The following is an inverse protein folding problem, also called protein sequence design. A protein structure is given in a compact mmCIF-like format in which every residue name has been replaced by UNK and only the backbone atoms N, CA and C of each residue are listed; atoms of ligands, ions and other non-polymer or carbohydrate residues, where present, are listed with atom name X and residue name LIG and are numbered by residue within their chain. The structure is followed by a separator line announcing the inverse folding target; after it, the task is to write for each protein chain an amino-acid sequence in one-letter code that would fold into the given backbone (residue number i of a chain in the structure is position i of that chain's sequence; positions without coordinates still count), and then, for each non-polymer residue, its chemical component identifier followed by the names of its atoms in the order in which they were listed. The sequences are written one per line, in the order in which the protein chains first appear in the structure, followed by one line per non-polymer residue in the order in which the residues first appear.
data_IF_684776930620
#
_entry.id   IF_684776930620
#
_cell.length_a   1.000
_cell.length_b   1.000
_cell.length_c   1.000
_cell.angle_alpha   90.00
_cell.angle_beta   90.00
_cell.angle_gamma   90.00
#
_symmetry.space_group_name_H-M   'P 1'
#
loop_
_entity.id
_entity.type
_entity.pdbx_description
1 polymer ?
#
# COMPACT_ATOMS: atom_id res chain seq x y z
N UNK A 1 58.72 -55.58 54.43
CA UNK A 1 58.15 -55.92 53.40
C UNK A 1 56.89 -55.42 53.58
N UNK A 2 56.65 -53.76 53.29
CA UNK A 2 55.16 -53.01 53.15
C UNK A 2 54.57 -53.16 51.61
N UNK A 3 53.83 -53.52 51.33
CA UNK A 3 52.90 -53.04 50.09
C UNK A 3 52.43 -52.00 49.83
N UNK A 4 52.93 -50.97 49.20
CA UNK A 4 52.01 -49.67 48.90
C UNK A 4 50.89 -49.91 47.66
N UNK A 5 50.23 -49.60 48.28
CA UNK A 5 48.50 -49.73 47.43
C UNK A 5 48.71 -48.17 46.81
N UNK A 6 48.83 -48.17 45.14
CA UNK A 6 48.59 -46.97 44.47
C UNK A 6 47.20 -46.74 44.15
N UNK A 7 46.41 -45.99 44.65
CA UNK A 7 44.98 -45.50 44.25
C UNK A 7 44.77 -44.59 43.28
N UNK A 8 44.53 -45.40 42.03
CA UNK A 8 44.45 -44.24 40.83
C UNK A 8 43.34 -43.42 40.87
N UNK A 9 43.10 -42.67 40.70
CA UNK A 9 41.61 -41.69 40.98
C UNK A 9 41.40 -41.23 39.34
N UNK A 10 40.49 -41.75 38.83
CA UNK A 10 39.78 -41.11 37.52
C UNK A 10 39.05 -40.24 37.47
N UNK A 11 39.73 -39.11 37.06
CA UNK A 11 38.84 -37.88 37.03
C UNK A 11 38.20 -37.73 35.85
N UNK A 12 36.74 -38.13 35.99
CA UNK A 12 35.39 -37.64 34.80
C UNK A 12 34.93 -36.22 34.42
N UNK A 13 36.36 -36.15 33.40
CA UNK A 13 35.50 -34.77 32.94
C UNK A 13 33.88 -34.69 32.40
N UNK A 14 32.95 -34.56 32.58
CA UNK A 14 32.27 -34.08 32.06
C UNK A 14 32.03 -32.91 31.20
N UNK A 15 32.45 -32.87 30.01
CA UNK A 15 32.57 -31.83 29.28
C UNK A 15 30.78 -31.40 29.33
N UNK A 16 30.16 -30.63 29.84
CA UNK A 16 28.60 -30.02 29.22
C UNK A 16 28.67 -29.00 28.45
N UNK A 17 28.09 -29.92 27.23
CA UNK A 17 27.27 -28.63 26.17
C UNK A 17 26.30 -28.07 27.01
N UNK A 18 26.50 -26.78 27.25
CA UNK A 18 25.81 -25.86 27.28
C UNK A 18 25.43 -25.29 25.81
N UNK A 19 24.40 -25.78 25.68
CA UNK A 19 23.39 -25.72 24.48
C UNK A 19 23.05 -24.06 25.00
N UNK A 20 23.45 -23.26 25.12
CA UNK A 20 22.84 -21.40 24.90
C UNK A 20 21.51 -21.87 23.83
N UNK A 21 20.51 -21.83 24.35
CA UNK A 21 19.18 -21.62 24.22
C UNK A 21 19.35 -20.30 23.80
N UNK A 22 19.53 -20.13 22.41
CA UNK A 22 19.35 -18.50 21.69
C UNK A 22 17.83 -18.18 22.18
N UNK A 23 17.55 -17.08 22.54
CA UNK A 23 16.34 -16.45 22.93
C UNK A 23 15.57 -16.76 21.37
N UNK A 24 14.34 -17.05 20.75
CA UNK A 24 14.01 -17.23 20.03
C UNK A 24 14.00 -15.31 19.34
N UNK A 25 14.59 -15.40 18.20
CA UNK A 25 14.54 -14.16 17.59
C UNK A 25 12.35 -13.66 17.28
N UNK A 26 12.38 -12.80 17.56
CA UNK A 26 10.85 -11.94 17.24
C UNK A 26 10.89 -11.09 16.35
N UNK A 27 10.06 -11.06 15.70
CA UNK A 27 9.71 -9.51 14.56
C UNK A 27 8.73 -9.56 14.85
N UNK A 28 8.75 -7.99 15.29
CA UNK A 28 7.46 -6.89 15.66
C UNK A 28 6.95 -6.27 13.85
N UNK A 29 5.92 -6.88 13.02
CA UNK A 29 5.50 -6.38 12.23
C UNK A 29 4.39 -5.29 12.67
N UNK A 30 4.42 -4.14 11.88
CA UNK A 30 3.24 -3.00 12.09
C UNK A 30 2.56 -3.12 9.94
N UNK A 31 1.62 -3.28 10.26
CA UNK A 31 1.11 -3.86 9.17
C UNK A 31 -0.25 -3.67 8.68
N UNK A 32 -0.87 -3.48 7.84
CA UNK A 32 -2.11 -3.23 6.90
C UNK A 32 -2.85 -5.14 7.14
N UNK A 33 -3.86 -4.58 7.33
CA UNK A 33 -4.84 -6.58 7.08
C UNK A 33 -4.43 -6.38 5.48
N UNK A 34 -4.52 -8.13 5.64
CA UNK A 34 -3.85 -8.96 4.56
C UNK A 34 -2.15 -9.14 3.91
N UNK A 35 -1.85 -8.25 4.94
CA UNK A 35 -0.10 -8.32 4.22
C UNK A 35 0.48 -9.56 4.75
N UNK A 36 0.16 -9.81 6.21
CA UNK A 36 0.90 -10.93 6.55
C UNK A 36 -0.01 -11.98 7.22
N UNK A 37 -0.72 -12.15 5.89
CA UNK A 37 -1.59 -13.99 6.66
C UNK A 37 -0.70 -15.04 7.30
N UNK A 38 -1.81 -15.39 7.97
CA UNK A 38 -1.23 -16.73 9.20
C UNK A 38 -0.33 -17.89 7.97
N UNK A 39 -0.98 -18.24 7.04
CA UNK A 39 -0.09 -19.08 6.38
C UNK A 39 1.40 -18.57 6.19
N UNK A 40 1.31 -17.52 5.54
CA UNK A 40 2.65 -17.29 5.28
C UNK A 40 3.47 -16.62 6.37
N UNK A 41 3.38 -16.43 7.58
CA UNK A 41 3.78 -16.76 9.10
C UNK A 41 4.03 -17.37 9.36
N UNK A 42 3.68 -18.79 9.43
CA UNK A 42 3.51 -19.81 9.75
C UNK A 42 4.64 -20.73 9.15
N UNK A 43 4.78 -20.25 7.72
CA UNK A 43 5.57 -21.04 6.68
C UNK A 43 7.19 -20.32 6.61
N UNK A 44 7.35 -19.03 6.79
CA UNK A 44 8.57 -18.21 7.37
C UNK A 44 8.97 -18.10 9.02
N UNK A 45 7.75 -18.57 9.63
CA UNK A 45 8.15 -19.25 11.03
C UNK A 45 9.21 -20.72 10.84
N UNK A 46 8.57 -21.51 10.23
CA UNK A 46 8.85 -22.56 9.71
C UNK A 46 10.15 -22.62 8.75
N UNK A 47 10.72 -21.77 8.26
CA UNK A 47 12.06 -21.85 7.70
C UNK A 47 13.03 -21.30 8.22
N UNK A 48 12.68 -20.45 9.15
CA UNK A 48 13.52 -19.34 9.59
C UNK A 48 14.03 -19.43 11.23
N UNK A 49 13.23 -20.10 11.78
CA UNK A 49 12.91 -20.26 13.04
C UNK A 49 12.81 -18.81 14.53
N UNK A 50 12.36 -17.84 13.13
CA UNK A 50 11.72 -16.18 13.48
C UNK A 50 10.39 -16.33 14.19
N UNK A 51 9.99 -16.05 15.29
CA UNK A 51 8.69 -15.96 15.73
C UNK A 51 8.09 -14.76 14.74
N UNK A 52 6.75 -14.24 14.43
CA UNK A 52 6.49 -13.21 13.96
C UNK A 52 5.30 -12.54 14.53
N UNK A 53 5.32 -11.71 15.60
CA UNK A 53 4.10 -10.91 15.78
C UNK A 53 3.38 -9.72 14.86
N UNK A 54 2.20 -10.01 14.51
CA UNK A 54 1.71 -9.25 13.73
C UNK A 54 1.01 -8.07 14.11
N UNK A 55 0.94 -6.85 14.12
CA UNK A 55 -0.01 -5.84 14.53
C UNK A 55 -0.71 -5.13 13.44
N UNK A 56 -2.16 -5.22 13.00
CA UNK A 56 -2.97 -4.42 11.89
C UNK A 56 -2.78 -3.11 12.60
N UNK A 57 -2.46 -2.09 11.75
CA UNK A 57 -2.93 -0.76 11.60
C UNK A 57 -3.17 0.08 10.41
N UNK A 58 -2.89 1.26 10.20
CA UNK A 58 -3.42 2.52 9.40
C UNK A 58 -2.25 3.25 9.15
N UNK A 59 -1.57 3.94 8.43
CA UNK A 59 -0.50 5.57 8.03
C UNK A 59 -0.82 6.45 9.27
N UNK A 60 -1.93 6.65 9.58
CA UNK A 60 -1.91 7.85 11.05
C UNK A 60 -1.61 7.13 12.06
N UNK A 61 -2.17 5.78 12.23
CA UNK A 61 -1.52 5.15 13.80
C UNK A 61 0.10 4.42 13.83
N UNK A 62 -0.09 3.90 12.23
CA UNK A 62 1.85 3.62 12.21
C UNK A 62 2.38 4.63 12.75
N UNK A 63 2.48 6.15 11.91
CA UNK A 63 3.18 7.34 12.33
C UNK A 63 3.32 7.88 13.56
N UNK A 64 1.80 7.69 14.27
CA UNK A 64 1.39 7.76 15.71
C UNK A 64 1.92 6.82 16.71
N UNK A 65 2.44 5.90 16.62
CA UNK A 65 2.67 4.98 17.14
C UNK A 65 4.62 5.08 17.27
N UNK A 66 5.11 5.38 16.16
CA UNK A 66 6.06 5.26 16.38
C UNK A 66 6.99 6.56 16.76
N UNK A 67 5.85 8.21 16.66
CA UNK A 67 6.12 9.02 16.92
C UNK A 67 6.69 9.16 18.36
N UNK A 68 5.24 8.61 18.83
CA UNK A 68 5.19 8.59 20.60
C UNK A 68 6.07 7.57 21.41
N UNK A 69 6.84 6.55 20.61
CA UNK A 69 8.07 5.36 21.16
C UNK A 69 9.32 6.30 20.52
N UNK A 70 9.68 7.13 19.67
CA UNK A 70 10.82 7.32 18.83
C UNK A 70 11.20 6.74 18.43
N UNK A 71 10.86 6.08 17.47
CA UNK A 71 10.94 4.72 16.70
C UNK A 71 11.16 3.43 17.12
N UNK A 72 10.52 2.97 18.34
CA UNK A 72 10.75 1.82 19.69
C UNK A 72 9.12 1.15 19.22
N UNK A 73 9.83 -0.32 19.62
CA UNK A 73 8.05 -1.30 19.73
C UNK A 73 8.35 -2.03 18.59
N UNK A 74 8.30 -1.95 17.57
CA UNK A 74 7.86 -2.50 15.60
C UNK A 74 9.62 -2.69 15.42
N UNK A 75 9.70 -3.62 14.38
CA UNK A 75 11.33 -4.14 13.78
C UNK A 75 10.69 -3.78 12.02
N UNK A 76 9.42 -3.39 11.56
CA UNK A 76 8.90 -3.85 10.69
C UNK A 76 8.19 -3.19 10.33
N UNK A 77 7.78 -1.80 9.61
CA UNK A 77 6.53 -0.92 9.04
C UNK A 77 5.96 -0.93 7.83
N UNK A 78 4.72 -0.68 7.98
CA UNK A 78 4.69 -1.11 5.95
C UNK A 78 3.51 0.87 5.61
N UNK A 79 4.11 1.58 6.10
CA UNK A 79 3.33 2.79 5.40
C UNK A 79 3.58 2.81 3.96
N UNK A 80 2.45 4.03 3.87
CA UNK A 80 2.45 4.26 2.33
C UNK A 80 3.89 4.99 1.84
N UNK A 81 4.08 5.32 0.52
CA UNK A 81 5.45 6.07 0.43
C UNK A 81 5.25 7.45 0.44
N UNK A 82 4.10 7.85 0.14
CA UNK A 82 3.73 9.61 0.13
C UNK A 82 4.13 9.57 1.92
N UNK A 83 3.79 9.21 2.66
CA UNK A 83 4.23 9.66 3.83
C UNK A 83 5.64 9.40 4.88
N UNK A 84 6.40 8.48 3.74
CA UNK A 84 7.69 8.26 4.57
C UNK A 84 8.69 9.26 4.68
N UNK A 85 8.80 10.04 3.52
CA UNK A 85 9.85 11.12 3.43
C UNK A 85 9.52 12.40 4.79
N UNK A 86 7.89 12.76 4.45
CA UNK A 86 7.30 13.94 5.57
C UNK A 86 7.61 13.47 6.82
N UNK A 87 7.22 11.91 7.59
CA UNK A 87 7.11 11.45 8.63
C UNK A 87 8.92 11.62 9.13
N UNK A 88 9.72 10.97 8.38
CA UNK A 88 10.90 11.40 8.54
C UNK A 88 11.45 12.18 9.08
N UNK A 89 11.23 13.92 8.28
CA UNK A 89 12.01 14.67 8.22
C UNK A 89 11.23 15.67 9.51
N UNK A 90 9.92 15.02 9.62
CA UNK A 90 9.29 15.72 10.68
C UNK A 90 9.94 14.99 12.30
N UNK A 91 9.81 13.59 12.32
CA UNK A 91 10.08 13.27 13.53
C UNK A 91 11.13 12.18 13.46
N UNK A 92 12.06 12.00 12.60
CA UNK A 92 13.11 11.11 12.67
C UNK A 92 12.89 9.65 12.74
N UNK A 93 11.90 9.00 12.62
CA UNK A 93 11.33 8.01 13.58
C UNK A 93 11.61 6.53 12.68
N UNK A 94 12.56 6.82 11.73
CA UNK A 94 13.03 5.68 10.83
C UNK A 94 14.22 5.32 11.08
N UNK A 95 15.04 4.46 10.34
CA UNK A 95 16.28 4.30 9.55
C UNK A 95 16.68 4.16 8.61
N UNK A 96 17.83 4.20 8.15
CA UNK A 96 17.62 4.12 6.44
C UNK A 96 17.98 2.82 6.16
N UNK A 97 17.23 2.70 4.91
CA UNK A 97 17.90 1.02 4.67
C UNK A 97 18.89 0.48 3.93
N UNK A 98 19.56 -0.77 4.27
CA UNK A 98 20.36 -1.26 3.37
C UNK A 98 20.22 -1.94 2.50
N UNK A 99 20.38 -1.54 0.79
CA UNK A 99 19.46 -2.05 -0.07
C UNK A 99 20.43 -3.68 -0.43
N UNK A 100 21.59 -3.28 0.20
CA UNK A 100 22.45 -4.76 -0.09
C UNK A 100 22.04 -6.16 0.55
N UNK A 101 21.52 -5.83 2.04
CA UNK A 101 20.43 -6.85 2.28
C UNK A 101 19.53 -7.52 1.54
N UNK A 102 19.08 -6.01 0.23
CA UNK A 102 17.78 -6.98 -0.27
C UNK A 102 17.83 -7.65 -1.47
N UNK A 103 17.12 -8.70 -1.79
CA UNK A 103 17.42 -9.00 -3.42
C UNK A 103 16.38 -8.29 -4.20
N UNK A 104 17.38 -7.36 -4.53
CA UNK A 104 16.78 -6.19 -5.63
C UNK A 104 15.83 -6.80 -6.86
N UNK A 105 16.43 -8.09 -7.52
CA UNK A 105 15.77 -8.75 -8.42
C UNK A 105 14.69 -9.34 -8.66
N UNK A 106 14.03 -9.50 -7.36
CA UNK A 106 12.59 -10.04 -6.97
C UNK A 106 11.54 -8.63 -7.01
N UNK A 107 12.25 -7.77 -6.85
CA UNK A 107 10.88 -6.04 -7.51
C UNK A 107 11.01 -5.68 -8.51
N UNK A 108 9.69 -5.21 -8.76
CA UNK A 108 9.41 -4.42 -10.24
C UNK A 108 10.26 -3.88 -9.97
N UNK A 109 11.03 -3.99 -11.40
CA UNK A 109 12.31 -2.38 -11.05
C UNK A 109 11.34 -0.77 -10.99
N UNK A 110 10.80 -0.26 -12.29
CA UNK A 110 10.00 0.76 -12.05
C UNK A 110 9.66 0.93 -10.55
N UNK A 111 8.63 -0.04 -9.97
CA UNK A 111 8.13 0.19 -8.18
C UNK A 111 9.33 0.67 -7.03
N UNK A 112 10.46 -0.10 -8.00
CA UNK A 112 11.47 -0.06 -6.98
C UNK A 112 12.24 1.18 -6.94
N UNK A 113 12.51 1.76 -8.01
CA UNK A 113 12.51 3.01 -8.49
C UNK A 113 11.75 4.32 -8.17
N UNK A 114 10.58 4.28 -8.14
CA UNK A 114 9.86 5.17 -7.66
C UNK A 114 10.08 5.12 -6.08
N UNK A 115 9.62 4.14 -5.90
CA UNK A 115 9.45 4.31 -4.20
C UNK A 115 11.06 4.46 -3.32
N UNK A 116 11.84 4.23 -3.98
CA UNK A 116 13.04 5.02 -3.43
C UNK A 116 13.34 6.42 -4.11
N UNK A 117 12.82 6.77 -5.02
CA UNK A 117 12.72 8.31 -4.90
C UNK A 117 12.02 9.02 -4.13
N UNK A 118 10.73 8.91 -3.55
CA UNK A 118 9.37 9.38 -2.89
C UNK A 118 9.97 8.89 -1.72
N UNK A 119 11.08 7.90 -1.23
CA UNK A 119 11.42 7.77 0.09
C UNK A 119 12.85 8.53 0.38
N UNK A 120 13.89 8.68 -0.91
CA UNK A 120 15.16 9.36 -0.19
C UNK A 120 14.97 10.81 0.37
N UNK A 121 15.73 10.60 1.88
CA UNK A 121 15.58 12.51 2.45
C UNK A 121 17.36 11.92 2.64
N UNK A 122 18.04 13.19 2.68
CA UNK A 122 19.47 13.80 3.07
C UNK A 122 20.29 12.85 2.34
N UNK A 123 19.85 12.33 0.86
CA UNK A 123 20.83 10.96 0.39
C UNK A 123 20.14 9.67 0.68
N UNK A 124 19.89 9.31 1.73
CA UNK A 124 19.42 8.12 2.20
C UNK A 124 18.22 7.60 2.10
N UNK A 125 17.96 6.41 1.49
CA UNK A 125 16.36 5.71 1.27
C UNK A 125 16.30 5.17 2.56
N UNK A 126 14.82 5.52 2.36
CA UNK A 126 14.02 5.07 3.76
C UNK A 126 12.98 3.78 3.54
N UNK A 127 12.79 3.63 2.24
CA UNK A 127 11.58 2.45 1.81
C UNK A 127 12.43 1.53 0.55
N UNK A 128 11.34 0.51 0.52
CA UNK A 128 11.12 -0.29 -0.42
C UNK A 128 9.66 -0.77 -0.73
N UNK A 129 9.07 -0.65 -1.45
CA UNK A 129 7.81 -1.15 -2.03
C UNK A 129 7.64 -2.48 -1.57
N UNK A 130 5.99 -2.57 -1.41
CA UNK A 130 5.46 -4.26 -0.98
C UNK A 130 4.28 -4.19 -1.48
N UNK A 131 3.22 -3.85 -1.26
CA UNK A 131 2.03 -3.84 -2.23
C UNK A 131 1.34 -2.37 -2.66
N UNK A 132 0.70 -2.39 -3.74
CA UNK A 132 0.76 -1.50 -4.73
C UNK A 132 -1.00 -1.59 -5.27
N UNK A 133 -1.53 -0.63 -5.30
CA UNK A 133 -2.58 -0.28 -5.98
C UNK A 133 -2.72 0.52 -6.91
N UNK A 134 -3.95 0.81 -6.91
CA UNK A 134 -4.54 2.23 -7.90
C UNK A 134 -6.37 2.39 -7.39
N UNK A 135 -6.09 4.09 -7.18
CA UNK A 135 -7.58 4.57 -7.44
C UNK A 135 -8.03 4.64 -9.22
N UNK A 136 -9.49 4.42 -9.23
CA UNK A 136 -10.13 4.43 -10.98
C UNK A 136 -11.23 4.58 -10.87
N UNK A 137 -11.72 4.30 -11.81
CA UNK A 137 -13.60 3.83 -12.10
C UNK A 137 -13.37 2.28 -11.89
N UNK A 138 -14.73 2.32 -11.27
CA UNK A 138 -15.45 0.84 -11.02
C UNK A 138 -16.73 1.04 -12.02
N UNK A 139 -17.08 0.52 -13.11
CA UNK A 139 -17.86 0.49 -13.96
C UNK A 139 -18.89 -0.52 -14.31
N UNK A 140 -20.26 -0.68 -14.66
CA UNK A 140 -20.90 -1.78 -14.89
C UNK A 140 -20.89 -1.47 -16.00
N UNK A 141 -20.18 -2.35 -17.42
CA UNK A 141 -19.81 -2.30 -18.60
C UNK A 141 -21.26 -2.23 -19.36
N UNK A 142 -22.59 -3.00 -19.13
CA UNK A 142 -23.55 -3.28 -19.52
C UNK A 142 -24.63 -1.87 -19.59
N UNK A 143 -24.39 -0.92 -18.61
CA UNK A 143 -25.10 0.24 -18.80
C UNK A 143 -23.83 1.26 -18.47
N UNK A 144 -22.93 1.42 -18.67
CA UNK A 144 -21.95 2.70 -18.44
C UNK A 144 -20.59 2.64 -18.93
N UNK A 145 -20.55 1.77 -20.10
CA UNK A 145 -19.52 1.84 -21.00
C UNK A 145 -18.72 2.76 -21.55
N UNK A 146 -19.55 3.97 -21.47
CA UNK A 146 -19.20 5.08 -21.83
C UNK A 146 -18.41 6.11 -21.16
N UNK A 147 -18.32 5.53 -19.51
CA UNK A 147 -17.53 6.28 -18.68
C UNK A 147 -16.30 5.47 -18.56
N UNK A 148 -15.33 6.45 -18.96
CA UNK A 148 -13.65 6.11 -18.98
C UNK A 148 -12.81 6.79 -18.72
N UNK A 149 -13.18 8.05 -18.11
CA UNK A 149 -12.31 8.96 -17.42
C UNK A 149 -12.93 9.41 -16.26
N UNK A 150 -12.18 10.27 -15.22
CA UNK A 150 -13.20 10.85 -13.91
C UNK A 150 -14.10 11.67 -14.50
N UNK A 151 -13.75 12.57 -15.25
CA UNK A 151 -14.49 13.49 -15.88
C UNK A 151 -15.69 12.89 -16.19
N UNK A 152 -16.26 11.46 -16.91
CA UNK A 152 -16.75 11.46 -17.30
C UNK A 152 -18.05 10.66 -16.28
N UNK A 153 -17.70 10.46 -15.23
CA UNK A 153 -18.96 10.58 -14.29
C UNK A 153 -19.91 11.39 -14.16
N UNK A 154 -19.51 13.05 -14.69
CA UNK A 154 -20.32 13.79 -14.91
C UNK A 154 -21.36 14.13 -15.94
N UNK A 155 -21.59 13.07 -16.49
CA UNK A 155 -22.15 12.97 -18.40
C UNK A 155 -23.34 13.03 -17.40
N UNK A 156 -24.61 13.99 -17.80
CA UNK A 156 -25.51 14.00 -17.22
C UNK A 156 -26.90 12.36 -17.48
N UNK A 157 -26.44 11.51 -18.44
CA UNK A 157 -26.76 10.23 -18.85
C UNK A 157 -27.05 9.55 -17.83
N UNK A 158 -25.89 9.63 -16.60
CA UNK A 158 -25.76 8.80 -15.17
C UNK A 158 -26.22 9.81 -14.28
N UNK A 159 -27.15 10.34 -14.14
CA UNK A 159 -27.91 11.11 -12.81
C UNK A 159 -28.12 10.62 -11.91
N UNK A 160 -27.44 10.55 -10.55
CA UNK A 160 -28.07 10.23 -9.55
C UNK A 160 -27.32 8.48 -9.66
N UNK A 161 -26.48 8.21 -10.52
CA UNK A 161 -26.18 7.07 -10.59
C UNK A 161 -24.40 6.66 -10.44
N UNK A 162 -24.04 7.73 -9.93
CA UNK A 162 -22.63 7.89 -9.50
C UNK A 162 -22.61 7.64 -8.07
N UNK A 163 -20.95 7.35 -7.47
CA UNK A 163 -20.67 7.54 -6.62
C UNK A 163 -19.14 7.53 -6.48
N UNK A 164 -18.60 8.43 -5.32
CA UNK A 164 -17.14 8.28 -5.20
C UNK A 164 -17.01 9.25 -3.66
N UNK A 165 -15.25 8.82 -3.27
CA UNK A 165 -15.14 9.42 -1.81
C UNK A 165 -15.00 11.16 -2.33
N UNK A 166 -15.81 11.93 -1.59
CA UNK A 166 -15.26 13.12 -1.47
C UNK A 166 -14.29 13.66 -0.78
N UNK A 167 -12.82 13.20 -1.09
CA UNK A 167 -11.51 13.27 -0.56
C UNK A 167 -10.66 13.57 -1.93
N UNK A 168 -9.21 13.76 -0.96
CA UNK A 168 -8.20 14.20 -1.86
C UNK A 168 -8.22 13.63 -3.25
N UNK A 169 -8.01 11.74 -3.30
CA UNK A 169 -8.23 11.35 -4.39
C UNK A 169 -9.41 11.77 -5.68
N UNK A 170 -9.93 11.79 -4.83
CA UNK A 170 -11.28 12.22 -5.94
C UNK A 170 -10.80 13.93 -6.77
N UNK A 171 -10.57 15.06 -6.09
CA UNK A 171 -9.79 16.23 -6.37
C UNK A 171 -8.91 15.54 -7.30
N UNK A 172 -7.49 15.08 -6.92
CA UNK A 172 -6.45 14.61 -7.99
C UNK A 172 -6.65 13.88 -8.81
N UNK A 173 -8.53 13.08 -9.16
CA UNK A 173 -8.14 12.19 -10.26
C UNK A 173 -8.91 13.47 -11.45
N UNK A 174 -10.22 14.05 -10.91
CA UNK A 174 -10.50 14.96 -11.99
C UNK A 174 -9.67 16.28 -12.57
N UNK A 175 -8.66 16.50 -11.36
CA UNK A 175 -7.52 17.51 -11.97
C UNK A 175 -6.91 16.80 -13.15
N UNK A 176 -6.15 16.17 -13.00
CA UNK A 176 -5.82 15.05 -14.15
C UNK A 176 -6.78 15.15 -15.08
N UNK A 177 -7.96 14.38 -15.23
CA UNK A 177 -8.69 14.38 -16.13
C UNK A 177 -9.34 15.77 -16.86
N UNK A 178 -8.78 16.64 -16.35
CA UNK A 178 -9.15 17.99 -16.79
C UNK A 178 -8.40 18.41 -17.47
N UNK A 179 -6.73 17.80 -17.42
CA UNK A 179 -5.26 18.31 -18.03
C UNK A 179 -4.82 18.82 -17.39
N UNK A 180 -4.96 19.12 -16.06
CA UNK A 180 -3.97 20.00 -15.32
C UNK A 180 -2.83 19.06 -14.24
N UNK A 181 -2.16 19.01 -13.63
CA UNK A 181 -0.95 18.19 -13.06
C UNK A 181 -0.91 19.29 -12.03
N UNK A 182 -1.91 18.41 -11.04
CA UNK A 182 -1.62 18.84 -9.72
C UNK A 182 -0.63 18.69 -8.74
N UNK A 183 0.04 17.27 -9.16
CA UNK A 183 1.84 17.11 -8.86
C UNK A 183 2.42 17.92 -8.88
N UNK A 184 2.84 18.19 -10.03
CA UNK A 184 3.77 19.69 -10.28
C UNK A 184 3.27 20.58 -9.43
N UNK A 185 2.43 21.33 -9.73
CA UNK A 185 2.08 22.45 -8.66
C UNK A 185 2.27 22.33 -6.89
N UNK A 186 2.28 21.02 -6.72
CA UNK A 186 2.49 20.89 -5.07
C UNK A 186 3.86 21.67 -4.82
N UNK A 187 4.80 21.95 -5.21
CA UNK A 187 5.58 23.46 -5.20
C UNK A 187 5.26 24.46 -5.17
N UNK A 188 3.96 25.15 -5.72
CA UNK A 188 3.36 26.10 -5.69
C UNK A 188 2.12 26.18 -4.95
N UNK A 189 1.49 27.04 -3.73
CA UNK A 189 0.30 26.43 -2.90
C UNK A 189 -0.72 27.48 -3.74
N UNK A 190 -0.13 28.69 -4.66
CA UNK A 190 -1.04 29.32 -5.35
C UNK A 190 -1.70 28.92 -6.48
N UNK A 191 -0.47 28.06 -7.03
CA UNK A 191 -0.91 27.40 -8.71
C UNK A 191 -2.02 25.96 -8.27
N UNK A 192 -1.64 25.78 -6.91
CA UNK A 192 -2.43 24.36 -6.85
C UNK A 192 -3.95 24.53 -6.49
N UNK A 193 -4.12 25.74 -5.50
CA UNK A 193 -5.19 25.99 -5.19
C UNK A 193 -5.96 26.47 -6.43
N UNK A 194 -5.39 27.53 -7.59
CA UNK A 194 -6.09 27.38 -8.42
C UNK A 194 -6.91 26.38 -9.33
N UNK A 195 -6.20 24.94 -9.23
CA UNK A 195 -6.71 23.90 -9.96
C UNK A 195 -7.40 23.48 -9.21
N UNK A 196 -7.10 23.19 -7.64
CA UNK A 196 -7.97 22.99 -6.94
C UNK A 196 -9.73 23.45 -7.34
N UNK A 197 -9.33 24.99 -7.66
CA UNK A 197 -10.89 25.89 -7.64
C UNK A 197 -11.80 25.71 -9.25
N UNK A 198 -10.86 25.00 -10.11
CA UNK A 198 -11.54 24.70 -11.12
C UNK A 198 -12.20 22.96 -10.62
N UNK A 199 -11.49 22.28 -10.29
CA UNK A 199 -11.88 21.11 -9.66
C UNK A 199 -13.04 21.00 -8.82
N UNK A 200 -13.19 22.24 -7.98
CA UNK A 200 -14.13 22.51 -6.70
C UNK A 200 -15.01 22.30 -7.84
N UNK A 201 -15.14 23.35 -8.87
CA UNK A 201 -16.61 23.85 -9.71
C UNK A 201 -17.30 22.84 -10.47
N UNK A 202 -15.85 21.99 -11.19
CA UNK A 202 -16.65 21.04 -11.73
C UNK A 202 -17.20 19.70 -10.81
N UNK A 203 -16.84 19.83 -9.67
CA UNK A 203 -17.19 18.71 -8.56
C UNK A 203 -18.81 19.30 -8.44
N UNK A 204 -19.01 20.73 -7.70
CA UNK A 204 -20.53 21.27 -8.54
C UNK A 204 -21.26 20.95 -9.18
N UNK A 205 -20.82 21.31 -10.46
CA UNK A 205 -21.58 21.05 -11.37
C UNK A 205 -22.01 19.59 -11.81
N UNK A 206 -21.29 18.26 -11.14
CA UNK A 206 -21.51 17.12 -11.43
C UNK A 206 -22.67 16.70 -10.21
N UNK A 207 -22.69 17.11 -9.06
CA UNK A 207 -23.24 16.75 -8.18
C UNK A 207 -24.81 15.97 -8.30
N UNK A 208 -25.66 16.45 -9.36
CA UNK A 208 -26.63 15.87 -9.75
C UNK A 208 -26.55 14.15 -10.37
N UNK A 209 -25.38 14.01 -10.53
CA UNK A 209 -24.95 12.55 -11.13
C UNK A 209 -24.61 11.46 -9.29
N UNK A 210 -23.99 12.39 -8.82
CA UNK A 210 -23.85 11.23 -6.97
C UNK A 210 -25.17 11.12 -6.62
N UNK A 211 -25.52 9.94 -6.56
CA UNK A 211 -25.72 8.84 -5.54
C UNK A 211 -25.88 8.97 -4.11
N UNK A 212 -24.68 8.99 -3.64
CA UNK A 212 -23.99 9.29 -2.62
C UNK A 212 -22.40 9.61 -2.37
N UNK A 213 -21.79 9.76 -1.33
CA UNK A 213 -20.26 10.10 -1.37
C UNK A 213 -19.96 9.06 -0.07
N UNK A 214 -19.20 7.78 -0.79
CA UNK A 214 -19.18 6.63 0.40
C UNK A 214 -17.60 7.14 1.27
N UNK A 215 -17.86 6.36 2.20
CA UNK A 215 -16.80 6.70 3.00
C UNK A 215 -15.68 5.44 3.74
N UNK A 216 -16.29 4.59 3.31
CA UNK A 216 -16.11 2.98 3.28
C UNK A 216 -16.16 2.22 2.71
N UNK A 217 -15.29 1.24 2.26
CA UNK A 217 -15.27 0.05 1.21
C UNK A 217 -16.55 -0.61 1.22
N UNK A 218 -17.20 -1.09 2.44
CA UNK A 218 -18.22 -2.00 2.44
C UNK A 218 -19.51 -1.08 2.33
N UNK A 219 -19.84 0.30 2.07
CA UNK A 219 -20.53 1.31 1.30
C UNK A 219 -20.81 1.51 -0.01
N UNK A 220 -19.55 1.76 -0.77
CA UNK A 220 -18.84 1.47 -1.74
C UNK A 220 -19.70 0.02 -2.83
N UNK A 221 -19.67 -0.99 -2.12
CA UNK A 221 -20.07 -2.32 -2.70
C UNK A 221 -21.02 -2.94 -2.70
N UNK A 222 -21.93 -2.60 -1.55
CA UNK A 222 -23.71 -1.71 -1.16
C UNK A 222 -24.01 -1.20 -2.33
N UNK A 223 -23.54 -0.38 -2.14
CA UNK A 223 -23.48 0.84 -3.33
C UNK A 223 -24.09 0.15 -5.20
N UNK A 224 -23.08 -0.85 -5.41
CA UNK A 224 -22.62 -1.19 -6.86
C UNK A 224 -22.87 -2.43 -6.95
N UNK A 225 -23.53 -3.20 -6.01
CA UNK A 225 -23.87 -4.55 -5.93
C UNK A 225 -25.92 -4.15 -5.40
N UNK A 226 -26.36 -3.50 -5.51
CA UNK A 226 -27.72 -3.35 -5.51
C UNK A 226 -28.06 -2.38 -6.70
N UNK A 227 -27.14 -2.27 -7.65
CA UNK A 227 -27.56 -1.70 -8.82
C UNK A 227 -28.13 0.36 -8.68
N UNK A 228 -27.71 0.67 -7.31
CA UNK A 228 -28.32 1.75 -6.78
C UNK A 228 -27.65 2.63 -7.79
N UNK A 229 -25.94 2.19 -8.26
CA UNK A 229 -24.98 3.26 -8.67
C UNK A 229 -24.28 2.28 -9.81
N UNK A 230 -23.97 2.90 -10.95
CA UNK A 230 -23.38 1.90 -12.69
C UNK A 230 -21.85 2.35 -11.89
N UNK A 231 -21.83 3.23 -12.22
CA UNK A 231 -20.11 3.47 -11.71
C UNK A 231 -19.76 4.36 -10.56
N UNK A 232 -18.34 4.09 -10.34
CA UNK A 232 -18.10 4.73 -8.79
C UNK A 232 -16.21 4.61 -9.63
N UNK A 233 -15.75 6.31 -8.61
CA UNK A 233 -14.08 6.24 -8.35
C UNK A 233 -13.96 5.71 -7.12
N UNK A 234 -12.98 4.41 -7.08
CA UNK A 234 -13.03 3.73 -6.05
C UNK A 234 -11.48 3.00 -6.45
N UNK A 235 -10.96 1.81 -5.35
CA UNK A 235 -9.57 0.94 -5.74
C UNK A 235 -9.82 0.21 -6.80
N UNK A 236 -9.23 -0.63 -7.20
CA UNK A 236 -8.86 -1.65 -7.76
C UNK A 236 -9.24 -2.94 -7.39
N UNK A 237 -9.01 -3.44 -6.30
CA UNK A 237 -9.28 -4.72 -5.31
C UNK A 237 -10.68 -4.66 -5.04
N UNK A 238 -11.65 -3.19 -4.83
CA UNK A 238 -13.30 -3.49 -4.96
C UNK A 238 -13.91 -3.58 -6.32
N UNK A 239 -13.43 -3.05 -7.58
CA UNK A 239 -14.09 -3.64 -8.65
C UNK A 239 -13.41 -4.96 -9.16
N UNK A 240 -12.49 -5.43 -8.50
CA UNK A 240 -12.06 -6.65 -8.87
C UNK A 240 -13.00 -8.21 -7.66
N UNK A 241 -13.64 -7.45 -6.43
CA UNK A 241 -14.76 -8.09 -5.64
C UNK A 241 -16.17 -7.84 -6.30
N UNK A 242 -16.20 -7.15 -7.00
CA UNK A 242 -17.60 -6.59 -7.38
C UNK A 242 -17.82 -7.67 -8.52
N UNK A 243 -16.54 -7.58 -9.50
CA UNK A 243 -16.48 -8.66 -10.50
C UNK A 243 -16.58 -10.19 -10.46
N UNK A 244 -16.42 -10.52 -9.49
CA UNK A 244 -16.90 -11.90 -8.55
C UNK A 244 -18.30 -12.14 -8.52
N UNK A 245 -18.97 -11.20 -8.46
CA UNK A 245 -20.23 -11.04 -8.33
C UNK A 245 -20.88 -10.93 -9.07
N UNK A 246 -20.72 -10.17 -10.10
CA UNK A 246 -21.31 -9.74 -11.47
C UNK A 246 -19.67 -9.07 -12.44
N UNK A 247 -20.02 -10.02 -13.36
CA UNK A 247 -18.83 -9.80 -14.68
C UNK A 247 -19.27 -8.57 -15.58
N UNK A 248 -20.13 -8.01 -15.19
CA UNK A 248 -20.31 -6.81 -15.73
C UNK A 248 -19.69 -5.49 -15.19
N UNK A 249 -19.50 -5.89 -14.09
CA UNK A 249 -18.94 -4.59 -13.05
C UNK A 249 -17.32 -5.04 -12.66
N UNK A 250 -16.82 -3.98 -13.85
CA UNK A 250 -14.95 -4.03 -13.52
C UNK A 250 -14.55 -3.08 -13.29
N UNK A 251 -13.48 -3.12 -12.58
CA UNK A 251 -12.32 -2.06 -12.84
C UNK A 251 -12.12 -1.40 -13.92
N UNK A 252 -11.77 -0.30 -13.88
CA UNK A 252 -11.27 0.21 -15.34
C UNK A 252 -10.55 1.34 -15.03
N UNK A 253 -9.06 1.68 -15.44
CA UNK A 253 -8.03 2.53 -15.19
C UNK A 253 -8.54 3.75 -16.22
N UNK A 254 -8.57 4.72 -15.72
CA UNK A 254 -9.19 6.11 -16.32
C UNK A 254 -7.83 6.63 -17.69
N UNK A 255 -8.62 7.00 -18.92
CA UNK A 255 -7.79 7.81 -19.57
C UNK A 255 -6.73 8.85 -19.24
N UNK A 256 -7.00 9.36 -17.93
CA UNK A 256 -6.14 10.27 -18.05
C UNK A 256 -5.16 9.68 -16.70
N UNK A 257 -5.34 8.08 -16.47
CA UNK A 257 -4.18 7.67 -15.63
C UNK A 257 -4.75 6.87 -13.97
N UNK A 258 -4.82 6.12 -13.90
CA UNK A 258 -5.03 5.57 -12.40
C UNK A 258 -4.00 6.37 -11.52
N UNK A 259 -4.70 7.09 -9.90
CA UNK A 259 -3.93 7.17 -8.85
C UNK A 259 -3.67 5.96 -8.07
N UNK A 260 -2.20 5.96 -8.54
CA UNK A 260 -1.18 5.10 -7.83
C UNK A 260 -0.84 5.03 -6.30
N UNK A 261 -0.60 3.87 -5.77
CA UNK A 261 -0.03 4.08 -4.62
C UNK A 261 0.53 2.53 -3.95
N UNK A 262 1.60 3.15 -3.58
CA UNK A 262 2.09 2.01 -2.67
C UNK A 262 2.47 1.87 -1.26
N UNK A 263 2.57 0.54 -1.02
CA UNK A 263 2.92 0.42 0.65
C UNK A 263 3.82 0.08 0.84
N UNK A 264 5.32 0.23 1.47
CA UNK A 264 6.27 0.03 1.83
C UNK A 264 6.71 -0.92 3.04
N UNK A 265 8.23 -1.19 2.98
CA UNK A 265 8.56 -1.87 4.12
C UNK A 265 9.70 -0.59 4.79
N UNK A 266 9.66 -0.14 6.25
CA UNK A 266 10.02 0.47 6.45
C UNK A 266 10.89 0.27 8.08
N UNK A 267 12.45 0.45 8.00
CA UNK A 267 12.82 0.23 9.62
C UNK A 267 12.39 1.01 10.63
N UNK A 268 12.03 0.57 11.57
CA UNK A 268 12.15 1.91 12.58
C UNK A 268 13.34 2.14 13.20
N UNK A 269 13.62 3.30 13.56
CA UNK A 269 14.31 3.94 14.03
C UNK A 269 15.34 3.12 14.92
N UNK A 270 14.86 2.59 15.92
CA UNK A 270 15.13 2.07 17.12
C UNK A 270 15.07 0.44 17.69
N UNK A 271 14.81 -0.22 16.05
CA UNK A 271 14.54 -1.52 15.71
C UNK A 271 16.32 -2.27 16.15
N UNK A 272 15.56 -3.37 16.73
CA UNK A 272 17.18 -4.25 17.58
C UNK A 272 16.98 -5.37 16.68
N UNK A 273 16.09 -6.11 15.69
CA UNK A 273 16.09 -7.19 14.97
C UNK A 273 16.00 -6.52 13.30
N UNK A 274 17.07 -6.12 12.96
CA UNK A 274 17.20 -5.21 11.59
C UNK A 274 17.03 -6.81 10.58
N UNK A 275 18.20 -7.67 10.84
CA UNK A 275 18.34 -9.09 10.31
C UNK A 275 17.27 -9.61 9.89
N UNK A 276 16.39 -9.95 10.72
CA UNK A 276 14.93 -10.67 10.77
C UNK A 276 13.69 -9.63 10.09
N UNK A 277 13.44 -8.25 9.79
CA UNK A 277 13.27 -7.30 9.20
C UNK A 277 13.78 -7.84 7.74
N UNK A 278 15.06 -8.01 7.16
CA UNK A 278 15.21 -8.11 5.64
C UNK A 278 15.38 -9.95 5.30
N UNK A 279 15.46 -10.50 5.99
CA UNK A 279 14.89 -12.04 6.11
C UNK A 279 13.22 -11.68 5.77
N UNK A 280 12.56 -11.31 6.31
CA UNK A 280 11.42 -11.09 5.99
C UNK A 280 10.64 -10.31 4.44
N UNK A 281 11.38 -9.74 4.47
CA UNK A 281 11.24 -8.63 3.26
C UNK A 281 12.06 -9.67 1.74
N UNK A 282 12.94 -10.12 1.65
CA UNK A 282 13.58 -10.90 0.98
C UNK A 282 12.17 -12.52 1.01
N UNK A 283 12.11 -13.33 2.12
CA UNK A 283 10.64 -14.53 1.89
C UNK A 283 9.88 -13.47 1.56
N UNK A 284 8.99 -12.49 1.83
CA UNK A 284 7.84 -12.34 1.14
C UNK A 284 7.75 -11.55 0.32
N UNK A 285 8.73 -11.43 -0.93
CA UNK A 285 8.80 -10.92 -2.10
C UNK A 285 9.22 -12.24 -2.77
N UNK A 286 9.33 -12.98 -2.37
CA UNK A 286 9.29 -14.51 -3.41
C UNK A 286 8.00 -14.74 -3.79
N UNK A 287 8.30 -14.81 -5.25
CA UNK A 287 7.15 -14.95 -6.32
C UNK A 287 5.64 -15.31 -6.18
N UNK A 288 6.08 -16.19 -5.26
CA UNK A 288 5.25 -18.06 -4.80
C UNK A 288 4.30 -17.42 -3.26
N UNK A 289 5.36 -16.66 -2.46
CA UNK A 289 4.88 -15.93 -1.18
C UNK A 289 3.50 -15.00 -1.36
N UNK A 290 4.56 -14.10 -2.67
CA UNK A 290 4.10 -13.03 -2.90
C UNK A 290 2.21 -12.93 -3.11
N UNK A 291 2.48 -13.96 -4.32
CA UNK A 291 1.54 -14.59 -4.59
C UNK A 291 -0.16 -14.64 -3.52
N UNK A 292 -0.04 -15.19 -1.83
CA UNK A 292 -0.54 -15.71 -1.38
C UNK A 292 -0.82 -14.19 -0.27
N UNK A 293 0.12 -13.19 -0.59
CA UNK A 293 -0.27 -12.17 0.17
C UNK A 293 -1.11 -11.36 -0.83
N UNK A 294 -1.27 -11.62 -2.07
CA UNK A 294 -2.58 -10.96 -3.16
C UNK A 294 -3.39 -11.43 -2.82
N UNK A 295 -3.58 -12.60 -2.91
CA UNK A 295 -4.82 -13.59 -2.63
C UNK A 295 -5.60 -13.04 -1.18
N UNK A 296 -4.67 -12.76 -0.42
CA UNK A 296 -5.16 -12.06 0.92
C UNK A 296 -5.63 -10.98 1.44
N UNK A 297 -4.83 -9.60 0.60
CA UNK A 297 -4.93 -8.82 0.78
C UNK A 297 -6.20 -7.90 -0.10
N UNK A 298 -5.82 -8.74 -1.99
CA UNK A 298 -6.75 -7.90 -2.28
C UNK A 298 -6.19 -7.12 -3.59
N UNK A 299 -4.76 -7.11 -3.67
CA UNK A 299 -3.40 -6.07 -3.95
C UNK A 299 -2.65 -6.87 -4.38
N UNK A 300 -2.29 -6.59 -5.82
CA UNK A 300 -0.76 -6.95 -6.10
C UNK A 300 0.53 -6.48 -4.99
N UNK A 301 1.24 -7.44 -5.24
CA UNK A 301 2.70 -6.86 -4.23
C UNK A 301 3.38 -6.43 -5.80
N UNK A 302 4.52 -5.54 -5.54
CA UNK A 302 5.58 -5.06 -5.85
C UNK A 302 6.62 -6.49 -6.29
N UNK A 303 6.34 -7.88 -6.27
CA UNK A 303 7.29 -8.82 -6.50
C UNK A 303 7.19 -8.77 -8.23
N UNK A 304 8.30 -9.09 -8.38
CA UNK A 304 8.51 -9.48 -9.88
C UNK A 304 7.97 -10.93 -10.17
N UNK A 305 6.89 -11.33 -11.00
CA UNK A 305 6.57 -12.30 -11.22
C UNK A 305 5.69 -13.51 -10.28
N UNK A 306 5.07 -12.72 -9.68
CA UNK A 306 4.48 -12.85 -8.69
C UNK A 306 3.00 -13.18 -8.93
N UNK A 307 2.97 -13.01 -10.44
CA UNK A 307 1.39 -12.87 -11.23
C UNK A 307 0.93 -14.06 -12.19
N UNK A 308 2.33 -14.50 -11.86
CA UNK A 308 2.28 -16.12 -12.30
C UNK A 308 1.70 -17.30 -11.33
N UNK A 309 2.09 -16.93 -10.09
CA UNK A 309 1.32 -17.48 -8.61
C UNK A 309 -0.07 -17.36 -8.60
N UNK A 310 -0.65 -16.11 -8.90
CA UNK A 310 -2.27 -16.30 -8.19
C UNK A 310 -2.71 -16.74 -9.24
N UNK A 311 -4.13 -16.84 -8.67
CA UNK A 311 -4.97 -17.84 -9.38
C UNK A 311 -5.02 -17.10 -11.14
N UNK A 312 -5.62 -17.84 -11.53
CA UNK A 312 -5.78 -17.55 -13.04
C UNK A 312 -7.28 -16.57 -13.10
N UNK A 313 -8.01 -16.37 -12.34
CA UNK A 313 -9.31 -15.64 -12.61
C UNK A 313 -8.49 -14.37 -11.75
N UNK A 314 -8.02 -13.96 -11.27
CA UNK A 314 -6.99 -12.70 -10.59
C UNK A 314 -6.26 -11.93 -11.74
N UNK A 315 -5.10 -13.16 -12.35
CA UNK A 315 -4.40 -12.77 -13.09
C UNK A 315 -5.55 -12.07 -14.43
N UNK A 316 -6.63 -12.71 -14.96
CA UNK A 316 -7.51 -12.10 -16.09
C UNK A 316 -8.49 -11.13 -15.80
N UNK A 317 -8.30 -11.14 -14.02
CA UNK A 317 -9.09 -9.01 -14.19
C UNK A 317 -7.95 -8.70 -13.67
N UNK A 318 -6.50 -8.72 -13.32
CA UNK A 318 -5.58 -7.88 -13.45
C UNK A 318 -5.18 -7.16 -15.13
N UNK A 319 -4.83 -8.31 -15.59
CA UNK A 319 -4.55 -8.03 -17.23
C UNK A 319 -5.61 -7.31 -17.89
N UNK A 320 -6.89 -7.70 -17.68
CA UNK A 320 -7.88 -6.92 -18.21
C UNK A 320 -8.37 -5.45 -18.01
N UNK A 321 -7.67 -5.29 -16.43
CA UNK A 321 -7.64 -4.00 -15.98
C UNK A 321 -6.73 -2.79 -16.23
N UNK A 322 -5.64 -3.47 -16.68
CA UNK A 322 -4.45 -2.42 -16.86
C UNK A 322 -3.87 -3.20 -18.29
N UNK A 323 -3.55 -2.37 -19.46
CA UNK A 323 -2.37 -2.45 -20.58
C UNK A 323 -1.41 -2.10 -19.72
N UNK A 324 -0.24 -2.61 -20.95
CA UNK A 324 0.98 -1.97 -20.42
C UNK A 324 0.86 -0.49 -20.15
N UNK A 325 0.12 0.04 -21.46
CA UNK A 325 0.02 1.46 -21.46
C UNK A 325 -0.54 1.77 -20.18
N UNK A 326 -1.69 1.41 -19.35
CA UNK A 326 -2.24 1.95 -18.31
C UNK A 326 -1.20 2.31 -16.93
N UNK A 327 -0.44 0.73 -17.11
CA UNK A 327 1.01 0.91 -16.01
C UNK A 327 1.69 2.00 -16.07
N UNK A 328 2.11 2.53 -17.20
CA UNK A 328 2.90 3.46 -17.46
C UNK A 328 2.38 4.67 -17.42
N UNK A 329 0.97 5.15 -17.17
CA UNK A 329 0.45 6.25 -16.99
C UNK A 329 -0.16 6.41 -15.74
N UNK A 330 -0.30 5.01 -14.89
CA UNK A 330 -0.20 5.35 -13.57
C UNK A 330 0.54 6.45 -12.95
N UNK A 331 -0.49 7.53 -12.52
CA UNK A 331 0.10 8.75 -11.42
C UNK A 331 0.17 8.28 -9.98
N UNK A 332 1.74 8.18 -10.01
CA UNK A 332 2.05 7.50 -8.35
C UNK A 332 1.95 8.83 -7.30
N UNK A 333 1.51 8.85 -6.03
CA UNK A 333 1.38 9.79 -5.23
C UNK A 333 2.87 10.38 -4.58
N UNK A 334 3.32 11.67 -5.08
CA UNK A 334 4.23 12.06 -4.63
C UNK A 334 4.18 12.25 -3.00
N UNK A 335 5.26 12.32 -1.90
CA UNK A 335 5.00 13.20 -0.67
C UNK A 335 4.43 14.12 -0.60
N UNK A 336 3.16 14.51 0.21
CA UNK A 336 2.48 15.89 0.04
C UNK A 336 2.97 16.79 1.01
N UNK A 337 2.97 17.97 0.42
CA UNK A 337 3.91 19.31 0.70
C UNK A 337 2.56 19.49 2.82
N UNK A 338 3.12 20.19 3.44
CA UNK A 338 2.28 20.53 4.58
C UNK A 338 1.43 21.70 3.69
N UNK A 339 0.19 21.56 4.46
CA UNK A 339 -0.83 23.26 4.39
C UNK A 339 -1.63 22.50 3.18
N UNK A 340 -1.18 22.18 2.22
CA UNK A 340 -2.19 22.03 0.75
C UNK A 340 -3.59 20.84 1.56
N UNK A 341 -3.42 20.44 2.44
CA UNK A 341 -4.81 19.71 2.80
C UNK A 341 -5.82 20.71 3.75
N UNK A 342 -5.28 22.01 3.82
CA UNK A 342 -6.07 23.03 3.90
C UNK A 342 -6.71 23.76 3.01
N UNK A 343 -6.60 23.95 1.73
CA UNK A 343 -6.65 24.10 0.28
C UNK A 343 -8.02 23.47 0.07
N UNK A 344 -7.74 22.02 -0.42
CA UNK A 344 -8.22 20.61 -0.37
C UNK A 344 -9.91 20.71 0.22
N UNK A 345 -9.41 21.26 1.79
CA UNK A 345 -10.12 20.59 2.81
C UNK A 345 -11.39 22.14 2.39
N UNK A 346 -11.19 23.10 2.16
CA UNK A 346 -12.24 24.10 1.84
C UNK A 346 -12.52 24.19 0.74
N UNK A 347 -11.83 23.06 -0.68
CA UNK A 347 -12.68 22.80 -1.71
C UNK A 347 -14.16 21.75 -1.64
N UNK A 348 -13.39 20.63 -0.62
CA UNK A 348 -14.53 19.47 -0.43
C UNK A 348 -15.71 20.13 0.40
N UNK A 349 -15.57 21.02 1.68
CA UNK A 349 -16.68 21.52 2.40
C UNK A 349 -17.65 22.37 0.95
N UNK A 350 -16.95 22.91 0.56
CA UNK A 350 -17.70 24.05 -0.71
C UNK A 350 -18.81 23.32 -1.67
N UNK A 351 -18.27 21.85 -1.61
CA UNK A 351 -18.97 21.43 -3.14
C UNK A 351 -19.81 20.25 -2.34
N UNK A 352 -19.60 20.06 -0.95
CA UNK A 352 -20.35 19.29 0.08
C UNK A 352 -21.75 20.15 0.37
N UNK A 353 -21.52 21.09 0.58
CA UNK A 353 -22.35 22.33 0.87
C UNK A 353 -23.17 23.00 0.06
N UNK A 354 -22.81 22.73 -1.18
CA UNK A 354 -23.20 23.19 -2.45
C UNK A 354 -24.46 22.30 -3.14
#
# INVERSE_FOLDING_TARGET
MKKLNILSLAVLVASGLATTAQAAQELRLLTWGGYAPKDVVELFEKETGISVKVTKSNNEEMISKLKATRGAGFDLVQPSQDRVASAQKAFNIYKPMDLSKIDSAQFIGSMLAATKGQSTVDGEVFAVPHVWGSSGLIVNRAIAADIKDYTDLCNPAHAGKVTYRLKRPTLIGFAFAMGEDPFAAYGDADKYQQIMEKVGKKLTECKANVKAYWSGGDALLSLMRSGETTAAMAWDAGGWKLNRDNADITFVAPTSGALGWIDTFVLPRKTKNEAAAYQWINFVMRPDIAAKITASAGNFTASKGSDDFVAAKAKAQYQESFSAKDIDNIKWYPPVPAGLEKIEGKILDRVKAS
#
